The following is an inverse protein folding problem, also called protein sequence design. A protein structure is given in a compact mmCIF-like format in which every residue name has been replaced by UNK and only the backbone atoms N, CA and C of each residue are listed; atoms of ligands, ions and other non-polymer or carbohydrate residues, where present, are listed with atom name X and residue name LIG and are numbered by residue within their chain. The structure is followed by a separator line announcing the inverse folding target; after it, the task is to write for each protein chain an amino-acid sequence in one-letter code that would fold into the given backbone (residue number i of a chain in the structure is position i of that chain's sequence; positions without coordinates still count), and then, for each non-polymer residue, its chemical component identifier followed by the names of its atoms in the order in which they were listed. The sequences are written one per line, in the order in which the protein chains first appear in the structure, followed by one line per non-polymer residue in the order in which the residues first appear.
data_IF_876710657580
#
_entry.id   IF_876710657580
#
_cell.length_a   1.000
_cell.length_b   1.000
_cell.length_c   1.000
_cell.angle_alpha   90.00
_cell.angle_beta   90.00
_cell.angle_gamma   90.00
#
_symmetry.space_group_name_H-M   'P 1'
#
loop_
_entity.id
_entity.type
_entity.pdbx_description
1 polymer ?
#
# COMPACT_ATOMS: atom_id res chain seq x y z
N UNK A 1 63.11 23.88 55.65
CA UNK A 1 61.72 23.03 55.95
C UNK A 1 60.72 23.60 56.49
N UNK A 2 59.86 24.00 55.57
CA UNK A 2 58.42 24.85 55.95
C UNK A 2 57.31 24.13 54.97
N UNK A 3 57.85 23.20 54.58
CA UNK A 3 56.79 22.66 52.88
C UNK A 3 55.94 21.07 53.46
N UNK A 4 55.52 21.11 54.43
CA UNK A 4 54.82 20.07 55.51
C UNK A 4 53.56 20.27 55.77
N UNK A 5 53.00 21.57 55.66
CA UNK A 5 52.05 21.99 56.39
C UNK A 5 50.66 22.43 54.96
N UNK A 6 51.21 22.84 54.17
CA UNK A 6 50.52 23.06 52.87
C UNK A 6 50.04 21.48 52.40
N UNK A 7 50.59 20.62 52.41
CA UNK A 7 49.81 18.90 51.81
C UNK A 7 49.34 18.48 52.57
N UNK A 8 48.85 18.94 53.85
CA UNK A 8 47.82 18.38 54.61
C UNK A 8 46.47 19.09 54.52
N UNK A 9 46.64 20.39 54.73
CA UNK A 9 45.58 20.99 54.25
C UNK A 9 44.89 20.58 52.81
N UNK A 10 45.55 20.88 51.36
CA UNK A 10 44.84 20.10 50.93
C UNK A 10 44.14 19.06 50.62
N UNK A 11 45.43 18.10 51.03
CA UNK A 11 44.43 16.92 51.62
C UNK A 11 42.81 16.84 51.87
N UNK A 12 42.50 17.70 53.15
CA UNK A 12 41.41 17.67 53.93
C UNK A 12 40.42 18.41 52.86
N UNK A 13 41.02 19.46 52.32
CA UNK A 13 39.80 19.53 51.84
C UNK A 13 39.30 19.12 49.81
N UNK A 14 40.75 18.47 49.59
CA UNK A 14 39.86 17.34 48.43
C UNK A 14 38.96 16.12 49.15
N UNK A 15 39.02 15.59 50.56
CA UNK A 15 38.61 14.83 51.09
C UNK A 15 36.53 15.22 51.50
N UNK A 16 36.91 16.10 51.25
CA UNK A 16 35.67 17.08 51.83
C UNK A 16 34.97 17.47 50.86
N UNK A 17 35.25 17.53 49.31
CA UNK A 17 34.26 17.75 48.41
C UNK A 17 33.85 16.10 47.76
N UNK A 18 34.27 15.12 48.12
CA UNK A 18 33.87 13.70 47.42
C UNK A 18 33.07 12.91 48.50
N UNK A 19 32.51 13.55 49.66
CA UNK A 19 31.19 13.41 50.38
C UNK A 19 30.12 14.08 50.34
N UNK A 20 29.99 14.90 49.43
CA UNK A 20 28.78 15.71 48.88
C UNK A 20 28.55 15.69 47.56
N UNK A 21 28.63 14.04 47.00
CA UNK A 21 27.76 13.41 46.53
C UNK A 21 26.31 13.05 46.29
N UNK A 22 25.23 14.30 46.64
CA UNK A 22 24.17 14.24 46.87
C UNK A 22 23.24 13.08 46.53
N UNK A 23 22.67 12.66 47.12
CA UNK A 23 21.71 11.51 46.75
C UNK A 23 21.24 11.59 46.02
N UNK A 24 21.12 11.53 44.44
CA UNK A 24 20.41 11.27 43.02
C UNK A 24 19.31 10.76 43.50
N UNK A 25 17.98 11.27 44.40
CA UNK A 25 16.46 10.80 44.54
C UNK A 25 16.04 11.01 43.13
N UNK A 26 16.07 10.05 42.15
CA UNK A 26 15.76 9.17 40.84
C UNK A 26 14.14 8.91 41.38
N UNK A 27 13.14 10.06 42.29
CA UNK A 27 12.15 9.90 42.57
C UNK A 27 11.44 9.64 41.32
N UNK A 28 10.45 8.73 40.71
CA UNK A 28 9.79 7.96 40.13
C UNK A 28 8.89 9.42 40.68
N UNK A 29 8.05 10.17 39.25
CA UNK A 29 7.34 10.82 39.19
C UNK A 29 5.77 10.82 38.31
N UNK A 30 4.94 9.95 38.71
CA UNK A 30 3.84 9.87 38.13
C UNK A 30 3.46 11.00 37.79
N UNK A 31 3.46 10.23 36.06
CA UNK A 31 3.04 11.69 35.03
C UNK A 31 1.51 11.74 35.25
N UNK A 32 0.88 13.00 35.20
CA UNK A 32 -0.79 13.24 35.52
C UNK A 32 -0.61 12.84 34.27
N UNK A 33 -2.59 12.71 33.98
CA UNK A 33 -3.13 12.50 33.07
C UNK A 33 -2.97 13.41 31.91
N UNK A 34 -2.83 14.69 32.11
CA UNK A 34 -2.43 16.17 31.01
C UNK A 34 -1.18 15.69 30.52
N UNK A 35 0.01 15.36 31.36
CA UNK A 35 1.22 15.14 31.04
C UNK A 35 1.60 13.44 30.23
N UNK A 36 0.48 12.61 30.57
CA UNK A 36 -0.16 11.24 29.78
C UNK A 36 -0.85 11.30 28.57
N UNK A 37 -1.46 12.66 28.38
CA UNK A 37 -2.00 13.10 27.47
C UNK A 37 -1.24 13.47 26.25
N UNK A 38 -0.34 14.41 26.61
CA UNK A 38 0.87 14.80 25.89
C UNK A 38 1.39 13.62 25.36
N UNK A 39 1.89 12.67 26.40
CA UNK A 39 2.43 11.43 25.56
C UNK A 39 1.05 10.32 25.05
N UNK A 40 0.56 11.24 23.80
CA UNK A 40 0.16 11.02 22.94
C UNK A 40 1.08 9.70 22.76
N UNK A 41 0.10 7.75 23.37
CA UNK A 41 0.90 7.04 22.43
C UNK A 41 0.63 6.92 20.58
N UNK A 42 1.55 7.34 19.76
CA UNK A 42 1.89 7.23 18.66
C UNK A 42 1.07 6.16 18.04
N UNK A 43 0.16 6.00 17.94
CA UNK A 43 -0.73 4.87 17.59
C UNK A 43 -0.20 4.42 16.29
N UNK A 44 0.18 3.47 15.93
CA UNK A 44 0.51 2.99 14.49
C UNK A 44 -0.08 3.66 13.24
N UNK A 45 -1.13 4.20 13.24
CA UNK A 45 -2.10 4.68 12.66
C UNK A 45 -2.38 5.96 12.13
N UNK A 46 -2.19 7.09 11.12
CA UNK A 46 -2.54 7.83 10.94
C UNK A 46 -4.05 8.22 10.12
N UNK A 47 -5.35 9.06 10.60
CA UNK A 47 -6.72 9.32 10.09
C UNK A 47 -6.57 10.91 9.40
N UNK A 48 -6.56 10.97 8.46
CA UNK A 48 -7.15 11.97 7.31
C UNK A 48 -7.97 11.67 6.60
N UNK A 49 -9.66 12.80 6.85
CA UNK A 49 -10.29 12.97 5.97
C UNK A 49 -10.20 14.37 5.13
N UNK A 50 -10.74 13.59 3.72
CA UNK A 50 -11.17 14.52 2.57
C UNK A 50 -12.51 14.48 1.91
N UNK A 51 -12.64 15.61 1.16
CA UNK A 51 -13.80 15.82 0.40
C UNK A 51 -13.75 15.59 -1.01
N UNK A 52 -14.41 14.95 -1.96
CA UNK A 52 -13.82 14.92 -3.86
C UNK A 52 -15.31 14.70 -4.37
N UNK A 53 -15.64 15.49 -5.47
CA UNK A 53 -16.56 15.41 -6.40
C UNK A 53 -17.85 14.65 -5.53
N UNK A 54 -17.76 15.34 -4.31
CA UNK A 54 -19.06 15.17 -3.72
C UNK A 54 -19.44 13.55 -2.89
N UNK A 55 -17.86 13.13 -2.12
CA UNK A 55 -17.64 12.01 -1.84
C UNK A 55 -17.06 12.92 -0.77
N UNK A 56 -16.98 11.90 0.55
CA UNK A 56 -16.61 12.50 1.73
C UNK A 56 -15.30 11.12 1.99
N UNK A 57 -14.16 11.11 2.35
CA UNK A 57 -13.52 10.35 2.45
C UNK A 57 -12.87 10.24 4.01
N UNK A 58 -12.25 8.68 4.37
CA UNK A 58 -11.51 9.09 5.77
C UNK A 58 -10.52 7.87 5.45
N UNK A 59 -9.73 8.43 5.46
CA UNK A 59 -8.32 7.48 5.23
C UNK A 59 -7.49 7.21 6.55
N UNK A 60 -7.41 5.93 6.87
CA UNK A 60 -6.72 4.89 8.31
C UNK A 60 -5.53 4.23 7.52
N UNK A 61 -4.28 4.94 7.65
CA UNK A 61 -2.67 4.44 6.89
C UNK A 61 -2.02 4.27 8.20
N UNK A 62 -1.18 3.14 7.52
CA UNK A 62 -0.07 2.37 9.23
C UNK A 62 0.92 3.70 9.40
N UNK A 63 1.23 4.60 8.44
CA UNK A 63 2.59 5.29 8.38
C UNK A 63 3.70 4.38 8.32
N UNK A 64 4.01 3.39 7.81
CA UNK A 64 5.17 2.43 8.18
C UNK A 64 5.45 2.52 6.15
N UNK A 65 6.81 2.03 6.47
CA UNK A 65 7.20 0.94 5.17
C UNK A 65 6.89 -0.86 5.62
N UNK A 66 6.47 -1.76 4.78
CA UNK A 66 6.22 -2.76 4.98
C UNK A 66 7.06 -3.03 3.33
N UNK A 67 7.68 -4.43 3.95
CA UNK A 67 8.38 -5.65 3.65
C UNK A 67 7.73 -6.45 3.14
N UNK A 68 7.01 -7.27 2.00
CA UNK A 68 5.96 -8.27 1.75
C UNK A 68 6.75 -9.50 0.63
N UNK A 69 6.79 -10.62 1.27
CA UNK A 69 6.91 -11.93 0.46
C UNK A 69 5.41 -12.49 0.95
N UNK A 70 4.79 -12.99 -0.24
CA UNK A 70 4.20 -13.69 0.16
C UNK A 70 3.34 -14.06 -1.14
N UNK A 71 2.23 -15.55 -0.76
CA UNK A 71 1.93 -16.08 -2.53
C UNK A 71 0.38 -16.05 -1.56
N UNK A 72 -0.28 -15.45 -2.63
CA UNK A 72 -1.80 -15.12 -2.44
C UNK A 72 -2.67 -16.50 -4.03
N UNK A 73 -3.48 -17.41 -3.75
CA UNK A 73 -3.88 -18.27 -4.67
C UNK A 73 -5.38 -18.08 -4.54
N UNK A 74 -6.08 -18.53 -5.98
CA UNK A 74 -7.59 -18.51 -6.30
C UNK A 74 -7.99 -17.23 -5.31
N UNK A 75 -7.63 -16.21 -5.75
CA UNK A 75 -8.56 -14.66 -5.12
C UNK A 75 -9.94 -14.62 -6.29
N UNK A 76 -11.03 -14.94 -6.10
CA UNK A 76 -11.99 -14.68 -6.95
C UNK A 76 -13.02 -14.11 -5.59
N UNK A 77 -13.43 -12.67 -6.30
CA UNK A 77 -13.79 -11.41 -5.44
C UNK A 77 -14.76 -10.72 -6.47
N UNK A 78 -16.03 -10.37 -6.38
CA UNK A 78 -17.06 -9.80 -6.53
C UNK A 78 -18.13 -10.60 -7.50
N UNK A 79 -18.26 -11.81 -7.33
CA UNK A 79 -19.23 -13.05 -8.04
C UNK A 79 -20.89 -12.51 -8.31
N UNK A 80 -20.98 -12.23 -9.40
CA UNK A 80 -22.29 -11.87 -9.22
C UNK A 80 -23.29 -11.48 -11.03
N UNK A 81 -24.34 -12.03 -11.23
CA UNK A 81 -24.92 -11.62 -12.70
C UNK A 81 -24.23 -10.65 -13.34
N UNK A 82 -23.82 -10.54 -14.33
CA UNK A 82 -23.23 -9.52 -14.98
C UNK A 82 -23.29 -10.21 -16.69
N UNK A 83 -24.46 -9.83 -17.11
CA UNK A 83 -24.88 -10.59 -18.84
C UNK A 83 -23.44 -9.99 -19.59
N UNK A 84 -22.75 -9.14 -19.75
CA UNK A 84 -22.08 -8.93 -20.90
C UNK A 84 -20.86 -9.70 -20.79
N UNK A 85 -20.76 -10.31 -19.60
CA UNK A 85 -19.36 -10.88 -19.24
C UNK A 85 -19.87 -11.75 -18.45
N UNK A 86 -20.79 -12.80 -18.29
CA UNK A 86 -21.10 -13.98 -17.61
C UNK A 86 -20.49 -14.96 -16.81
N UNK A 87 -19.28 -15.21 -18.23
CA UNK A 87 -18.36 -16.36 -18.31
C UNK A 87 -17.79 -16.91 -17.33
N UNK A 88 -16.96 -15.42 -16.72
CA UNK A 88 -15.91 -15.57 -15.75
C UNK A 88 -16.55 -15.47 -14.44
N UNK A 89 -17.75 -15.06 -14.24
CA UNK A 89 -18.67 -14.60 -12.96
C UNK A 89 -18.45 -13.93 -11.82
N UNK A 90 -16.88 -13.32 -12.10
CA UNK A 90 -16.27 -12.39 -10.76
C UNK A 90 -15.75 -11.15 -11.52
N UNK A 91 -15.75 -10.31 -10.59
CA UNK A 91 -14.85 -8.78 -10.71
C UNK A 91 -13.68 -9.05 -10.87
N UNK A 92 -12.86 -10.02 -9.50
CA UNK A 92 -11.56 -10.05 -10.13
C UNK A 92 -11.35 -11.36 -9.72
N UNK A 93 -10.27 -12.46 -10.72
CA UNK A 93 -10.37 -13.47 -10.56
C UNK A 93 -8.80 -13.50 -10.96
N UNK A 94 -7.98 -14.33 -9.52
CA UNK A 94 -6.68 -13.95 -10.15
C UNK A 94 -6.55 -15.34 -9.01
N UNK A 95 -5.78 -16.59 -10.23
CA UNK A 95 -5.21 -17.81 -9.44
C UNK A 95 -4.13 -17.67 -9.10
N UNK A 96 -3.21 -16.92 -9.38
CA UNK A 96 -1.63 -16.49 -8.55
C UNK A 96 -1.53 -14.90 -8.54
N UNK A 97 -1.05 -14.76 -7.03
CA UNK A 97 -0.60 -13.18 -7.01
C UNK A 97 0.76 -13.43 -6.19
N UNK A 98 1.69 -13.18 -6.68
CA UNK A 98 2.95 -13.23 -5.75
C UNK A 98 3.66 -12.00 -5.25
N UNK A 99 4.00 -11.94 -4.21
CA UNK A 99 4.83 -10.73 -3.89
C UNK A 99 6.36 -11.20 -4.11
N UNK A 100 7.27 -10.89 -4.63
CA UNK A 100 8.71 -11.43 -4.41
C UNK A 100 8.77 -12.53 -5.66
N UNK A 101 10.14 -12.87 -6.00
CA UNK A 101 10.65 -13.95 -6.56
C UNK A 101 11.75 -14.64 -6.26
N UNK A 102 11.67 -15.99 -5.63
CA UNK A 102 12.91 -16.85 -5.69
C UNK A 102 13.87 -17.24 -6.71
N UNK A 103 13.61 -17.12 -7.94
CA UNK A 103 14.25 -17.37 -8.61
C UNK A 103 15.32 -16.17 -9.70
N UNK A 104 15.27 -14.96 -8.88
CA UNK A 104 16.45 -13.82 -9.58
C UNK A 104 17.25 -13.18 -8.57
N UNK A 105 17.39 -14.19 -7.83
CA UNK A 105 18.08 -13.52 -6.20
C UNK A 105 17.41 -13.08 -5.15
N UNK A 106 18.08 -12.64 -4.15
CA UNK A 106 18.11 -11.88 -2.83
C UNK A 106 16.93 -10.62 -3.17
N UNK A 107 17.72 -10.08 -4.16
CA UNK A 107 17.27 -8.64 -4.22
C UNK A 107 15.32 -8.55 -4.49
N UNK A 108 15.45 -9.83 -5.06
CA UNK A 108 13.38 -9.69 -5.80
C UNK A 108 12.62 -10.29 -5.37
N UNK A 109 13.83 -11.01 -3.84
CA UNK A 109 12.66 -11.81 -2.84
C UNK A 109 11.25 -11.40 -2.23
N UNK A 110 11.50 -9.88 -2.31
CA UNK A 110 10.71 -8.74 -1.50
C UNK A 110 9.65 -8.01 -2.31
N UNK A 111 9.07 -7.21 -2.07
CA UNK A 111 8.41 -6.00 -2.86
C UNK A 111 8.25 -5.08 -1.37
N UNK A 112 8.60 -4.04 -1.45
CA UNK A 112 8.79 -2.74 -0.98
C UNK A 112 6.95 -2.24 -1.11
N UNK A 113 6.24 -2.32 0.13
CA UNK A 113 4.67 -1.16 0.22
C UNK A 113 4.91 -0.08 1.39
N UNK A 114 4.79 1.04 0.90
CA UNK A 114 5.05 2.15 1.31
C UNK A 114 3.31 2.68 2.61
N UNK A 115 3.40 2.87 3.22
CA UNK A 115 2.11 3.73 3.80
C UNK A 115 0.68 2.77 3.20
N UNK A 116 0.79 1.63 3.98
CA UNK A 116 -0.34 1.08 3.42
C UNK A 116 -1.87 1.02 4.05
N UNK A 117 -2.70 1.62 3.36
CA UNK A 117 -4.20 2.00 4.58
C UNK A 117 -5.57 1.64 3.59
N UNK A 118 -6.53 1.80 4.74
CA UNK A 118 -7.87 1.48 4.18
C UNK A 118 -8.62 3.04 3.76
N UNK A 119 -9.18 3.05 3.27
CA UNK A 119 -10.43 4.39 2.94
C UNK A 119 -11.61 4.81 2.52
N UNK A 120 -12.31 4.79 3.69
CA UNK A 120 -13.96 4.65 3.48
C UNK A 120 -14.67 6.15 2.82
N UNK A 121 -15.45 5.54 2.00
CA UNK A 121 -16.60 6.72 0.98
C UNK A 121 -17.57 6.97 1.38
N UNK A 122 -18.11 8.05 1.96
CA UNK A 122 -19.80 8.39 2.19
C UNK A 122 -20.09 9.16 1.41
N UNK A 123 -21.26 9.33 1.22
CA UNK A 123 -22.26 10.20 0.49
C UNK A 123 -23.33 11.20 1.25
N UNK A 124 -23.29 12.04 1.50
CA UNK A 124 -24.61 13.21 2.17
C UNK A 124 -25.72 12.77 1.05
N UNK A 125 -27.05 12.00 2.17
CA UNK A 125 -28.25 11.67 1.60
C UNK A 125 -29.37 12.60 1.52
N UNK A 126 -28.86 13.90 1.56
CA UNK A 126 -30.00 15.01 1.78
C UNK A 126 -30.38 15.65 2.92
N UNK A 127 -30.31 15.10 4.08
CA UNK A 127 -30.79 15.29 4.82
C UNK A 127 -29.68 15.07 6.74
N UNK A 128 -29.47 16.67 7.00
CA UNK A 128 -28.76 16.66 7.83
C UNK A 128 -28.24 15.79 8.97
N UNK A 129 -27.17 15.49 9.01
CA UNK A 129 -26.35 13.89 9.57
C UNK A 129 -26.87 12.97 9.06
N UNK A 130 -27.55 12.19 8.01
CA UNK A 130 -27.72 11.25 7.62
C UNK A 130 -26.18 11.12 6.25
N UNK A 131 -25.31 10.28 6.67
CA UNK A 131 -24.21 9.96 5.48
C UNK A 131 -24.64 8.33 5.21
N UNK A 132 -24.34 8.12 4.06
CA UNK A 132 -24.51 6.73 3.04
C UNK A 132 -23.05 6.31 3.42
N UNK A 133 -22.36 4.98 3.55
CA UNK A 133 -21.60 4.52 3.03
C UNK A 133 -21.51 3.93 2.10
N UNK A 134 -21.10 4.57 1.06
CA UNK A 134 -20.57 4.16 -0.40
C UNK A 134 -19.65 2.57 -0.79
N UNK A 135 -18.81 2.50 -0.06
CA UNK A 135 -17.72 1.55 -0.19
C UNK A 135 -16.28 2.04 0.60
N UNK A 136 -15.64 1.29 0.34
CA UNK A 136 -13.88 1.60 1.06
C UNK A 136 -13.15 1.10 -0.31
N UNK A 137 -11.65 0.99 -0.59
CA UNK A 137 -10.63 1.06 -0.76
C UNK A 137 -9.72 0.70 -0.12
N UNK A 138 -8.79 -0.20 -0.45
CA UNK A 138 -7.23 -0.70 0.44
C UNK A 138 -6.23 -0.08 -0.89
N UNK A 139 -5.10 0.23 -0.38
CA UNK A 139 -4.42 0.62 -1.65
C UNK A 139 -2.97 1.17 -0.46
N UNK A 140 -1.97 1.45 -1.21
CA UNK A 140 -0.78 2.16 -0.41
C UNK A 140 -0.13 3.00 -1.00
N UNK A 141 0.84 3.70 -0.95
CA UNK A 141 0.92 5.00 -1.31
C UNK A 141 2.40 4.68 -2.49
N UNK A 142 2.97 3.65 -2.18
CA UNK A 142 3.81 3.03 -3.46
C UNK A 142 3.95 1.81 -3.39
N UNK A 143 4.48 1.39 -4.41
CA UNK A 143 4.71 -0.11 -4.44
C UNK A 143 5.79 -0.26 -4.95
N UNK A 144 6.81 -0.98 -5.10
CA UNK A 144 8.05 -1.44 -6.05
C UNK A 144 8.90 -2.67 -5.96
N UNK A 145 9.19 -3.93 -6.37
CA UNK A 145 9.58 -4.86 -6.96
C UNK A 145 8.72 -5.59 -7.85
N UNK A 146 9.03 -6.95 -7.87
CA UNK A 146 8.35 -8.39 -8.55
C UNK A 146 7.24 -8.66 -8.38
N UNK A 147 6.44 -8.72 -9.09
CA UNK A 147 4.92 -9.44 -8.82
C UNK A 147 4.53 -10.55 -9.97
N UNK A 148 4.69 -11.67 -9.08
CA UNK A 148 3.95 -12.42 -10.34
C UNK A 148 2.67 -12.78 -10.28
N UNK A 149 1.75 -12.75 -11.64
CA UNK A 149 0.39 -12.81 -11.59
C UNK A 149 -0.03 -13.65 -12.69
N UNK A 150 -1.27 -14.36 -12.72
CA UNK A 150 -2.30 -14.97 -13.50
C UNK A 150 -3.74 -14.33 -13.21
N UNK A 151 -3.94 -14.00 -14.09
CA UNK A 151 -5.21 -12.93 -13.82
C UNK A 151 -6.34 -13.42 -14.95
N UNK A 152 -7.03 -14.13 -14.53
CA UNK A 152 -7.98 -14.58 -15.49
C UNK A 152 -9.62 -13.61 -15.42
N UNK A 153 -10.02 -12.89 -15.10
CA UNK A 153 -10.76 -11.45 -15.37
C UNK A 153 -10.39 -10.38 -14.42
N UNK A 154 -10.33 -9.20 -14.76
CA UNK A 154 -10.18 -7.89 -14.14
C UNK A 154 -11.55 -7.11 -14.01
N UNK A 155 -12.12 -6.42 -13.15
CA UNK A 155 -12.92 -5.36 -13.50
C UNK A 155 -11.67 -4.12 -12.80
N UNK A 156 -11.52 -3.01 -13.49
CA UNK A 156 -10.27 -2.16 -13.03
C UNK A 156 -10.09 -1.04 -14.28
N UNK A 157 -9.13 -0.38 -13.80
CA UNK A 157 -7.95 0.70 -14.83
C UNK A 157 -6.97 -0.25 -14.49
N UNK A 158 -6.36 -0.81 -15.37
CA UNK A 158 -4.84 -1.31 -14.89
C UNK A 158 -4.24 -0.75 -16.42
N UNK A 159 -3.16 -0.74 -16.23
CA UNK A 159 -2.17 -0.40 -17.83
C UNK A 159 -0.69 -1.77 -17.18
N UNK A 160 -0.20 -2.33 -18.24
CA UNK A 160 0.79 -2.62 -18.34
C UNK A 160 1.51 -2.27 -19.59
N UNK A 161 2.76 -1.76 -19.23
CA UNK A 161 3.63 -1.84 -20.10
C UNK A 161 4.40 -2.47 -20.61
N UNK A 162 4.57 -3.24 -21.68
CA UNK A 162 5.45 -4.24 -22.54
C UNK A 162 6.50 -3.90 -23.10
N UNK A 163 7.03 -2.69 -23.22
CA UNK A 163 8.01 -2.67 -24.09
C UNK A 163 7.53 -2.21 -25.49
N UNK A 164 8.59 -3.14 -26.29
CA UNK A 164 8.61 -3.20 -28.15
C UNK A 164 7.53 -4.44 -28.21
N UNK A 165 6.49 -4.56 -27.66
CA UNK A 165 5.13 -5.58 -27.89
C UNK A 165 3.86 -4.73 -27.62
N UNK A 166 4.06 -3.59 -26.87
CA UNK A 166 3.31 -2.65 -26.66
C UNK A 166 2.60 -2.60 -25.37
N UNK A 167 1.51 -2.55 -25.02
CA UNK A 167 1.11 -2.02 -23.51
C UNK A 167 -0.16 -3.23 -23.73
N UNK A 168 -0.95 -3.46 -22.49
CA UNK A 168 -1.87 -4.06 -21.84
C UNK A 168 -2.74 -3.40 -21.10
N UNK A 169 -4.16 -2.49 -21.39
CA UNK A 169 -4.69 -1.18 -21.06
C UNK A 169 -6.07 -1.50 -21.41
N UNK A 170 -7.21 -2.03 -19.97
CA UNK A 170 -8.24 -2.20 -19.66
C UNK A 170 -8.61 -0.95 -20.42
N UNK A 171 -8.45 0.37 -20.25
CA UNK A 171 -8.85 1.67 -20.99
C UNK A 171 -9.15 1.32 -22.62
N UNK A 172 -8.94 0.20 -23.34
CA UNK A 172 -9.03 0.20 -25.10
C UNK A 172 -10.00 -0.51 -24.80
N UNK A 173 -10.21 -1.36 -23.58
CA UNK A 173 -11.50 -2.21 -23.53
C UNK A 173 -12.79 -1.46 -24.05
N UNK A 174 -14.00 -1.54 -24.85
CA UNK A 174 -15.19 -0.64 -25.28
C UNK A 174 -16.21 -1.14 -23.80
N UNK A 175 -15.79 -2.22 -23.03
CA UNK A 175 -16.63 -2.37 -22.19
C UNK A 175 -16.12 -1.37 -21.05
N UNK A 176 -15.78 -1.05 -20.86
CA UNK A 176 -14.73 0.22 -19.72
C UNK A 176 -14.03 -0.74 -18.88
N UNK A 177 -13.25 -1.78 -19.12
CA UNK A 177 -12.37 -2.56 -18.21
C UNK A 177 -13.38 -3.29 -17.31
N UNK A 178 -14.33 -3.77 -17.00
CA UNK A 178 -15.88 -4.33 -16.28
C UNK A 178 -15.46 -5.64 -16.85
N UNK A 179 -14.68 -6.46 -15.61
CA UNK A 179 -14.81 -8.02 -15.89
C UNK A 179 -13.99 -8.73 -17.42
N UNK A 180 -13.19 -7.61 -17.83
CA UNK A 180 -12.20 -8.12 -18.87
C UNK A 180 -11.10 -9.06 -18.73
N UNK A 181 -11.10 -10.01 -19.68
CA UNK A 181 -9.98 -10.76 -19.57
C UNK A 181 -8.99 -10.46 -20.36
N UNK A 182 -8.76 -9.16 -20.97
CA UNK A 182 -7.53 -8.91 -21.79
C UNK A 182 -7.75 -9.55 -23.36
N UNK A 183 -9.05 -9.87 -23.68
CA UNK A 183 -8.81 -9.77 -25.22
C UNK A 183 -9.59 -8.94 -25.85
N UNK A 184 -9.18 -8.20 -26.88
CA UNK A 184 -9.34 -7.37 -27.60
C UNK A 184 -9.40 -7.46 -28.80
N UNK A 185 -10.49 -7.01 -29.80
CA UNK A 185 -10.14 -7.40 -31.31
C UNK A 185 -9.06 -6.30 -31.60
N UNK A 186 -7.84 -7.03 -32.32
CA UNK A 186 -6.71 -6.63 -32.75
C UNK A 186 -6.03 -6.31 -32.03
N UNK A 187 -5.93 -6.99 -30.89
CA UNK A 187 -4.67 -6.66 -29.65
C UNK A 187 -3.28 -7.59 -30.18
N UNK A 188 -2.09 -6.91 -29.76
CA UNK A 188 -0.83 -7.91 -30.72
C UNK A 188 -0.75 -8.61 -28.64
N UNK A 189 -1.18 -7.75 -27.66
CA UNK A 189 -0.74 -8.58 -26.65
C UNK A 189 -2.74 -9.29 -25.75
N UNK A 190 -2.35 -10.42 -24.79
CA UNK A 190 -3.63 -10.50 -24.30
C UNK A 190 -3.02 -10.89 -22.60
N UNK A 191 -3.49 -10.34 -21.34
CA UNK A 191 -3.80 -10.45 -20.15
C UNK A 191 -3.02 -11.88 -20.01
N UNK A 192 -3.48 -12.98 -20.66
CA UNK A 192 -2.98 -14.28 -20.19
C UNK A 192 -1.65 -14.69 -20.60
N UNK A 193 -0.95 -13.81 -21.15
CA UNK A 193 0.53 -13.48 -21.75
C UNK A 193 1.24 -13.37 -20.35
N UNK A 194 0.90 -12.21 -19.59
CA UNK A 194 1.45 -11.58 -18.25
C UNK A 194 1.47 -12.60 -17.27
N UNK A 195 2.74 -13.23 -17.23
CA UNK A 195 3.02 -14.06 -16.31
C UNK A 195 3.70 -13.72 -14.90
N UNK A 196 4.41 -12.14 -14.52
CA UNK A 196 5.12 -11.26 -14.01
C UNK A 196 5.09 -9.90 -14.31
N UNK A 197 4.99 -8.82 -13.37
CA UNK A 197 5.22 -7.59 -14.03
C UNK A 197 5.96 -6.95 -12.45
N UNK A 198 6.81 -5.74 -13.24
CA UNK A 198 7.80 -5.19 -12.06
C UNK A 198 6.72 -3.61 -11.85
N UNK A 199 6.37 -3.44 -10.67
CA UNK A 199 6.13 -2.35 -9.77
C UNK A 199 6.92 -1.12 -9.55
N UNK A 200 6.74 0.04 -10.30
CA UNK A 200 8.02 0.61 -10.21
C UNK A 200 8.95 1.15 -11.35
N UNK A 201 9.82 2.04 -10.84
CA UNK A 201 11.02 2.48 -12.42
C UNK A 201 12.06 3.19 -11.39
N UNK A 202 13.00 3.36 -12.29
CA UNK A 202 14.44 4.16 -11.93
C UNK A 202 13.63 5.71 -11.29
N UNK A 203 12.41 6.62 -11.41
CA UNK A 203 11.82 7.58 -10.86
C UNK A 203 11.29 6.97 -9.34
N UNK A 204 11.21 6.21 -9.38
CA UNK A 204 10.56 5.38 -7.97
C UNK A 204 9.73 4.61 -8.06
N UNK A 205 8.65 4.38 -6.73
CA UNK A 205 7.71 3.36 -6.54
C UNK A 205 6.32 3.58 -7.96
N UNK A 206 5.79 2.83 -8.33
CA UNK A 206 4.60 3.04 -8.57
C UNK A 206 3.16 3.21 -6.98
N UNK A 207 2.64 4.44 -7.72
CA UNK A 207 1.89 5.15 -6.44
C UNK A 207 -0.26 5.21 -6.80
N UNK A 208 -0.20 4.23 -7.43
CA UNK A 208 -1.56 4.38 -7.84
C UNK A 208 -2.36 3.19 -7.69
N UNK A 209 -1.79 2.14 -7.03
CA UNK A 209 -2.25 0.65 -7.10
C UNK A 209 -3.26 0.88 -5.69
N UNK A 210 -4.49 0.49 -5.78
CA UNK A 210 -5.59 -0.03 -4.74
C UNK A 210 -6.69 -0.77 -5.69
N UNK A 211 -7.39 -1.25 -4.62
CA UNK A 211 -8.91 -2.61 -4.77
C UNK A 211 -9.62 -1.88 -4.23
N UNK A 212 -10.73 -1.68 -4.50
CA UNK A 212 -11.93 -0.92 -4.17
C UNK A 212 -13.02 -2.04 -4.20
N UNK A 213 -14.06 -1.67 -3.15
CA UNK A 213 -15.33 -2.60 -3.29
C UNK A 213 -16.38 -1.15 -2.70
N UNK A 214 -17.63 -1.04 -4.23
CA UNK A 214 -18.61 -0.13 -4.11
C UNK A 214 -19.85 -0.22 -4.13
N UNK A 215 -20.64 0.37 -3.59
CA UNK A 215 -21.99 0.26 -4.10
C UNK A 215 -22.33 1.25 -5.29
N UNK A 216 -21.70 2.14 -5.38
CA UNK A 216 -21.85 2.88 -6.56
C UNK A 216 -20.80 3.67 -7.34
N UNK A 217 -20.76 3.98 -8.70
CA UNK A 217 -19.18 4.44 -8.79
C UNK A 217 -18.64 5.95 -7.97
N UNK A 218 -17.27 5.98 -8.22
CA UNK A 218 -16.71 6.34 -6.91
C UNK A 218 -15.48 7.20 -8.02
N UNK A 219 -15.64 8.62 -8.13
CA UNK A 219 -14.31 8.93 -9.22
C UNK A 219 -13.42 9.37 -7.22
N UNK A 220 -12.10 8.39 -7.57
CA UNK A 220 -11.00 8.80 -6.57
C UNK A 220 -9.82 10.09 -6.72
N UNK A 221 -9.21 10.36 -6.03
CA UNK A 221 -8.67 11.74 -6.15
C UNK A 221 -7.51 10.80 -6.38
N UNK A 222 -6.60 11.30 -7.42
CA UNK A 222 -5.25 10.57 -7.41
C UNK A 222 -4.63 11.04 -6.73
N UNK A 223 -2.99 10.71 -6.63
CA UNK A 223 -2.22 11.08 -6.04
C UNK A 223 -1.09 12.12 -6.79
N UNK A 224 -0.62 13.04 -5.61
CA UNK A 224 0.24 13.73 -6.19
C UNK A 224 1.04 13.96 -7.24
N UNK A 225 0.70 14.87 -8.21
CA UNK A 225 1.50 14.79 -9.54
C UNK A 225 1.15 13.23 -10.52
N UNK A 226 0.38 12.76 -10.60
CA UNK A 226 -0.78 12.02 -11.31
C UNK A 226 -1.82 12.40 -12.07
N UNK A 227 -1.96 12.20 -13.37
CA UNK A 227 -3.24 12.38 -13.86
C UNK A 227 -4.50 11.51 -13.33
N UNK A 228 -5.38 12.33 -13.87
CA UNK A 228 -6.66 12.36 -13.10
C UNK A 228 -6.78 10.60 -13.37
N UNK A 229 -7.57 9.81 -12.38
CA UNK A 229 -8.17 8.49 -12.66
C UNK A 229 -9.41 8.28 -12.96
N UNK A 230 -9.53 7.05 -13.74
CA UNK A 230 -10.61 6.77 -14.20
C UNK A 230 -11.68 6.79 -12.77
N UNK A 231 -13.14 6.79 -12.86
CA UNK A 231 -13.98 6.37 -12.42
C UNK A 231 -14.07 5.19 -12.07
N UNK A 232 -14.31 4.53 -10.59
CA UNK A 232 -14.41 3.37 -10.05
C UNK A 232 -16.13 2.88 -10.36
N UNK A 233 -15.96 1.67 -11.01
CA UNK A 233 -17.45 1.41 -11.18
C UNK A 233 -18.09 0.63 -10.10
N UNK A 234 -19.06 0.31 -9.47
CA UNK A 234 -19.84 -0.33 -8.70
C UNK A 234 -19.06 -2.03 -8.87
N UNK A 235 -19.24 -2.32 -7.74
CA UNK A 235 -18.73 -4.07 -7.34
C UNK A 235 -17.18 -3.61 -6.82
N UNK A 236 -16.17 -4.76 -7.30
CA UNK A 236 -14.97 -4.35 -7.04
C UNK A 236 -14.44 -3.85 -8.21
N UNK A 237 -13.34 -3.01 -8.00
CA UNK A 237 -12.62 -2.13 -9.04
C UNK A 237 -11.22 -2.17 -8.35
N UNK A 238 -10.29 -2.30 -9.63
CA UNK A 238 -8.68 -2.26 -9.07
C UNK A 238 -8.29 -1.58 -10.07
N UNK A 239 -7.13 -0.40 -9.45
CA UNK A 239 -6.35 0.37 -10.23
C UNK A 239 -5.13 0.48 -9.99
N UNK A 240 -4.01 0.39 -11.11
CA UNK A 240 -3.02 0.33 -11.31
C UNK A 240 -2.37 0.52 -12.28
N UNK A 241 -2.12 1.91 -12.54
CA UNK A 241 -2.24 2.50 -13.95
C UNK A 241 -0.16 2.91 -14.01
N UNK A 242 0.21 3.30 -12.75
CA UNK A 242 1.55 4.11 -12.85
C UNK A 242 2.43 2.94 -12.70
N UNK A 243 3.99 3.02 -13.52
CA UNK A 243 4.89 2.48 -13.42
C UNK A 243 4.92 0.97 -13.03
N UNK A 244 3.99 0.48 -13.97
CA UNK A 244 3.37 -0.89 -14.15
C UNK A 244 4.06 -1.78 -15.56
N UNK A 245 4.71 -2.38 -15.51
CA UNK A 245 6.28 -3.06 -16.60
C UNK A 245 6.08 -4.51 -16.34
N UNK A 246 5.80 -5.03 -18.20
CA UNK A 246 5.57 -6.65 -17.75
C UNK A 246 7.31 -7.25 -17.69
N UNK A 247 7.40 -8.28 -16.80
CA UNK A 247 8.57 -8.12 -16.43
C UNK A 247 8.83 -9.68 -17.27
N UNK A 248 7.95 -10.37 -17.58
CA UNK A 248 7.53 -11.60 -18.62
C UNK A 248 6.08 -11.31 -19.45
N UNK A 249 6.34 -11.95 -20.40
CA UNK A 249 4.91 -12.13 -21.73
C UNK A 249 5.03 -14.05 -22.02
N UNK A 250 5.53 -14.53 -21.02
CA UNK A 250 5.03 -16.41 -21.17
C UNK A 250 4.03 -16.96 -20.61
N UNK A 251 2.99 -15.92 -20.15
CA UNK A 251 2.16 -16.45 -18.78
C UNK A 251 2.42 -17.44 -17.56
N UNK A 252 4.33 -17.73 -17.55
CA UNK A 252 4.52 -17.96 -16.67
C UNK A 252 5.13 -17.29 -15.54
N UNK A 253 4.28 -17.71 -14.41
CA UNK A 253 4.70 -17.15 -12.85
C UNK A 253 5.87 -17.61 -12.22
N UNK A 254 6.72 -16.30 -12.16
CA UNK A 254 8.14 -16.95 -11.09
C UNK A 254 7.53 -17.45 -10.12
N UNK A 255 8.82 -18.56 -9.47
CA UNK A 255 8.29 -19.27 -8.05
C UNK A 255 8.97 -17.94 -7.60
N UNK A 256 8.34 -18.28 -6.33
CA UNK A 256 7.98 -17.63 -5.06
C UNK A 256 8.13 -18.26 -3.78
N UNK A 257 9.31 -18.71 -3.47
CA UNK A 257 9.63 -19.91 -2.53
C UNK A 257 10.08 -19.01 -0.88
N UNK A 258 9.44 -19.55 0.23
CA UNK A 258 9.96 -18.99 1.54
C UNK A 258 11.66 -19.17 1.37
N UNK A 259 12.57 -18.07 1.78
CA UNK A 259 13.78 -18.24 2.40
C UNK A 259 14.25 -19.59 2.67
N UNK A 260 14.70 -20.97 2.41
CA UNK A 260 15.29 -22.31 2.78
C UNK A 260 14.46 -23.22 2.79
N UNK A 261 13.84 -23.28 1.78
CA UNK A 261 13.20 -24.55 1.38
C UNK A 261 13.27 -24.70 -0.23
#
# INVERSE_FOLDING_TARGET
MSMSRNFFVALAFAACSLLASGRAWAQMHALSDSELSTVNGQGLFSVSNSSYNGFDFTRIALDADVTLNANLANLRLGEYSYAPRNGSGADLDISALRFGRSDAGEANRLVQITNPYFEFVYRNTGSAGQREVVGMRLGFDGISGDIGMKIATLSGAMRIDAGAAGAIDTLTDPGGGKRWDGNCAGCTLSLSQVGAVTAGDAAGPSRDFWISVLKTPVQFQAAPGMPALTEAQAGIWLNWRDKLSALNLTGMVPANTAPGH
#
